data_IF_817234069643
#
_entry.id   IF_817234069643
#
_cell.length_a   1.000
_cell.length_b   1.000
_cell.length_c   1.000
_cell.angle_alpha   90.00
_cell.angle_beta   90.00
_cell.angle_gamma   90.00
#
_symmetry.space_group_name_H-M   'P 1'
#
loop_
_entity.id
_entity.type
_entity.pdbx_description
1 polymer ?
#
# COMPACT_ATOMS: atom_id res chain seq x y z
N UNK A 1 -30.11 -1.51 -44.97
CA UNK A 1 -29.15 -1.83 -44.32
C UNK A 1 -28.15 -0.70 -43.77
N UNK A 2 -27.42 -1.13 -42.60
CA UNK A 2 -26.96 0.22 -42.43
C UNK A 2 -25.50 -0.60 -42.06
N UNK A 3 -24.66 -0.54 -43.09
CA UNK A 3 -23.33 -0.59 -43.37
C UNK A 3 -22.61 0.13 -42.08
N UNK A 4 -22.56 -0.41 -40.97
CA UNK A 4 -21.65 0.29 -39.96
C UNK A 4 -20.13 -0.55 -40.52
N UNK A 5 -19.53 0.50 -41.00
CA UNK A 5 -17.65 0.40 -41.24
C UNK A 5 -17.39 0.40 -40.06
N UNK A 6 -17.84 -0.86 -39.10
CA UNK A 6 -16.71 -0.77 -37.90
C UNK A 6 -15.07 -1.01 -38.25
N UNK A 7 -14.37 -0.44 -37.72
CA UNK A 7 -13.06 -0.85 -37.18
C UNK A 7 -12.57 -1.80 -36.76
N UNK A 8 -11.48 -2.21 -36.94
CA UNK A 8 -11.02 -3.73 -36.52
C UNK A 8 -11.25 -4.21 -34.81
N UNK A 9 -10.77 -2.54 -34.51
CA UNK A 9 -11.14 -2.64 -32.70
C UNK A 9 -12.56 -2.54 -32.49
N UNK A 10 -13.34 -2.08 -33.40
CA UNK A 10 -14.83 -2.05 -32.91
C UNK A 10 -15.60 -3.65 -33.22
N UNK A 11 -15.21 -4.45 -34.42
CA UNK A 11 -15.55 -5.85 -34.89
C UNK A 11 -14.30 -6.83 -33.48
N UNK A 12 -14.00 -6.45 -32.86
CA UNK A 12 -13.27 -7.18 -32.00
C UNK A 12 -13.86 -7.51 -30.72
N UNK A 13 -14.25 -6.09 -30.91
CA UNK A 13 -15.23 -5.68 -29.51
C UNK A 13 -16.66 -6.46 -29.52
N UNK A 14 -17.13 -5.97 -30.36
CA UNK A 14 -18.15 -7.03 -30.82
C UNK A 14 -17.90 -8.58 -30.74
N UNK A 15 -16.72 -8.76 -31.30
CA UNK A 15 -17.22 -10.60 -31.52
C UNK A 15 -16.74 -10.67 -29.67
N UNK A 16 -15.94 -10.16 -29.02
CA UNK A 16 -15.90 -10.13 -27.85
C UNK A 16 -17.06 -10.46 -27.03
N UNK A 17 -17.96 -9.51 -27.25
CA UNK A 17 -19.60 -9.31 -26.79
C UNK A 17 -19.96 -10.82 -27.18
N UNK A 18 -19.83 -10.36 -28.41
CA UNK A 18 -20.93 -12.20 -28.80
C UNK A 18 -20.04 -13.39 -28.22
N UNK A 19 -19.35 -13.56 -27.99
CA UNK A 19 -18.81 -14.74 -27.06
C UNK A 19 -18.60 -14.64 -25.36
N UNK A 20 -19.27 -13.54 -24.94
CA UNK A 20 -20.11 -13.30 -23.68
C UNK A 20 -18.86 -12.60 -22.92
N UNK A 21 -17.50 -12.22 -23.25
CA UNK A 21 -17.23 -11.57 -22.86
C UNK A 21 -16.92 -9.86 -22.82
N UNK A 22 -18.27 -9.44 -21.70
CA UNK A 22 -18.77 -8.55 -21.11
C UNK A 22 -17.94 -7.38 -20.24
N UNK A 23 -17.00 -6.60 -20.70
CA UNK A 23 -17.02 -5.89 -19.47
C UNK A 23 -17.69 -5.10 -18.54
N UNK A 24 -18.30 -5.74 -17.67
CA UNK A 24 -20.07 -5.94 -16.92
C UNK A 24 -19.20 -4.16 -15.77
N UNK A 25 -18.02 -4.50 -15.32
CA UNK A 25 -17.75 -3.28 -14.48
C UNK A 25 -17.89 -1.82 -14.90
N UNK A 26 -17.05 -1.60 -16.08
CA UNK A 26 -17.44 -0.32 -16.80
C UNK A 26 -18.66 0.30 -17.42
N UNK A 27 -19.63 -1.06 -17.18
CA UNK A 27 -21.30 -0.22 -17.20
C UNK A 27 -22.16 -0.41 -15.89
N UNK A 28 -21.39 -0.48 -14.75
CA UNK A 28 -21.55 0.27 -13.44
C UNK A 28 -21.97 1.30 -13.51
N UNK A 29 -22.72 2.00 -12.63
CA UNK A 29 -22.72 3.20 -12.33
C UNK A 29 -21.01 3.37 -11.42
N UNK A 30 -21.05 5.00 -11.63
CA UNK A 30 -19.50 4.97 -10.30
C UNK A 30 -19.61 4.68 -9.09
N UNK A 31 -20.53 5.01 -9.03
CA UNK A 31 -20.95 4.12 -7.21
C UNK A 31 -21.08 2.83 -7.02
N UNK A 32 -21.26 2.26 -7.72
CA UNK A 32 -21.60 0.73 -7.71
C UNK A 32 -19.67 0.20 -8.18
N UNK A 33 -18.87 1.08 -9.20
CA UNK A 33 -17.64 0.42 -9.05
C UNK A 33 -16.92 1.07 -7.92
N UNK A 34 -17.13 2.21 -7.32
CA UNK A 34 -16.51 2.91 -5.98
C UNK A 34 -16.65 1.31 -4.95
N UNK A 35 -17.83 0.97 -4.90
CA UNK A 35 -18.52 0.18 -3.95
C UNK A 35 -17.00 -1.45 -3.96
N UNK A 36 -17.33 -1.83 -5.28
CA UNK A 36 -16.10 -2.90 -5.64
C UNK A 36 -14.83 -2.59 -5.35
N UNK A 37 -14.15 -1.34 -5.64
CA UNK A 37 -13.08 -0.83 -5.07
C UNK A 37 -12.85 -1.13 -3.55
N UNK A 38 -13.74 -0.68 -3.18
CA UNK A 38 -13.61 -0.73 -1.60
C UNK A 38 -13.23 -1.21 -0.90
N UNK A 39 -13.80 -2.65 -1.20
CA UNK A 39 -13.39 -4.18 -1.31
C UNK A 39 -11.85 -4.66 -1.70
N UNK A 40 -11.41 -4.32 -2.44
CA UNK A 40 -10.29 -4.56 -2.88
C UNK A 40 -9.02 -4.53 -1.63
N UNK A 41 -8.15 -5.46 -1.64
CA UNK A 41 -7.14 -5.14 -0.88
C UNK A 41 -5.83 -4.71 -1.60
N UNK A 42 -4.48 -3.98 -1.54
CA UNK A 42 -3.85 -2.98 -1.82
C UNK A 42 -3.57 -3.54 -3.15
N UNK A 43 -2.94 -4.84 -3.89
CA UNK A 43 -2.46 -5.71 -4.85
C UNK A 43 -3.22 -5.64 -5.69
N UNK A 44 -4.18 -5.86 -5.43
CA UNK A 44 -5.75 -5.17 -6.56
C UNK A 44 -5.96 -4.21 -6.98
N UNK A 45 -6.18 -3.44 -6.11
CA UNK A 45 -6.16 -1.45 -6.22
C UNK A 45 -4.86 -0.97 -7.14
N UNK A 46 -3.78 -1.64 -6.97
CA UNK A 46 -3.22 -1.31 -7.92
C UNK A 46 -3.03 -2.13 -8.99
N UNK A 47 -3.40 -3.15 -9.49
CA UNK A 47 -3.41 -3.60 -10.55
C UNK A 47 -4.73 -3.37 -11.25
N UNK A 48 -5.50 -3.22 -10.88
CA UNK A 48 -6.92 -1.98 -11.44
C UNK A 48 -6.80 -0.74 -12.00
N UNK A 49 -5.66 0.03 -11.17
CA UNK A 49 -5.68 0.97 -11.61
C UNK A 49 -4.68 1.19 -12.74
N UNK A 50 -3.94 0.06 -13.19
CA UNK A 50 -3.33 -0.17 -14.38
C UNK A 50 -3.70 -0.38 -15.74
N UNK A 51 -4.97 -1.08 -15.27
CA UNK A 51 -5.99 -1.71 -16.44
C UNK A 51 -6.46 -0.19 -17.72
N UNK A 52 -7.33 0.51 -17.21
CA UNK A 52 -7.41 2.01 -17.67
C UNK A 52 -7.02 3.14 -17.04
N UNK A 53 -7.42 4.34 -17.71
CA UNK A 53 -7.22 5.72 -16.99
C UNK A 53 -8.03 5.75 -16.16
N UNK A 54 -9.88 5.64 -16.01
CA UNK A 54 -10.67 5.68 -15.46
C UNK A 54 -10.74 5.15 -14.29
N UNK A 55 -10.36 3.58 -14.31
CA UNK A 55 -9.77 3.05 -12.71
C UNK A 55 -8.88 3.64 -11.55
N UNK A 56 -7.41 4.11 -12.82
CA UNK A 56 -6.34 4.83 -12.25
C UNK A 56 -7.03 5.94 -11.32
N UNK A 57 -8.13 6.96 -12.14
CA UNK A 57 -9.17 7.99 -10.78
C UNK A 57 -9.74 7.34 -9.94
N UNK A 58 -10.20 6.30 -9.60
CA UNK A 58 -11.09 5.54 -9.18
C UNK A 58 -9.96 4.95 -8.20
N UNK A 59 -9.18 4.20 -8.27
CA UNK A 59 -8.15 3.83 -7.19
C UNK A 59 -7.41 4.52 -6.31
N UNK A 60 -7.35 6.01 -7.17
CA UNK A 60 -6.45 6.77 -6.52
C UNK A 60 -7.12 7.79 -5.78
N UNK A 61 -8.76 7.61 -5.30
CA UNK A 61 -9.46 8.43 -4.90
C UNK A 61 -9.33 8.60 -3.25
N UNK A 62 -8.76 8.90 -2.49
CA UNK A 62 -8.53 9.30 -1.64
C UNK A 62 -9.51 8.77 -0.16
N UNK A 63 -10.78 8.30 -0.28
CA UNK A 63 -11.61 7.44 0.02
C UNK A 63 -11.11 5.73 0.22
N UNK A 64 -10.58 5.22 -0.95
CA UNK A 64 -9.77 4.37 -1.56
C UNK A 64 -8.71 3.97 -0.48
N UNK A 65 -7.58 4.76 -0.34
CA UNK A 65 -6.53 4.35 0.30
C UNK A 65 -6.83 4.94 1.73
N UNK A 66 -7.69 5.89 2.43
CA UNK A 66 -7.72 5.93 4.20
C UNK A 66 -8.63 4.34 4.24
N UNK A 67 -9.43 3.78 3.31
CA UNK A 67 -10.19 2.54 3.85
C UNK A 67 -8.95 1.68 3.81
N UNK A 68 -8.18 1.37 2.62
CA UNK A 68 -6.77 0.60 2.37
C UNK A 68 -6.31 0.67 3.95
N UNK A 69 -5.87 1.93 4.71
CA UNK A 69 -5.25 2.12 5.32
C UNK A 69 -5.71 1.96 6.84
N UNK A 70 -7.36 2.31 6.82
CA UNK A 70 -8.17 1.53 7.81
C UNK A 70 -8.26 -0.11 8.47
N UNK A 71 -8.29 -1.01 7.25
CA UNK A 71 -8.07 -1.99 7.05
C UNK A 71 -6.87 -2.69 7.07
N UNK A 72 -5.69 -2.04 7.07
CA UNK A 72 -4.18 -2.79 7.16
C UNK A 72 -4.06 -2.67 8.69
N UNK A 73 -3.05 -3.56 8.92
CA UNK A 73 -2.23 -3.44 10.24
C UNK A 73 -1.06 -2.10 10.12
N UNK A 74 -1.49 -1.25 9.49
CA UNK A 74 -0.52 0.34 9.78
C UNK A 74 -0.61 1.01 10.88
N UNK A 75 -1.74 0.68 10.99
CA UNK A 75 -2.40 1.75 12.15
C UNK A 75 -1.07 1.23 13.71
N UNK A 76 -0.55 0.48 13.98
CA UNK A 76 0.36 0.94 15.11
C UNK A 76 1.41 1.67 14.89
N UNK A 77 1.68 1.87 13.36
CA UNK A 77 2.91 2.59 12.88
C UNK A 77 2.06 3.84 12.91
N UNK A 78 1.16 4.26 13.18
CA UNK A 78 0.67 5.70 13.41
C UNK A 78 1.42 6.61 13.92
N UNK A 79 1.99 7.76 13.63
CA UNK A 79 2.61 9.04 14.63
C UNK A 79 1.43 9.95 14.39
N UNK A 80 1.85 11.22 14.84
CA UNK A 80 1.04 12.08 14.85
C UNK A 80 1.44 13.14 13.39
N UNK A 81 2.59 12.85 13.14
CA UNK A 81 2.74 13.63 12.08
C UNK A 81 2.35 12.67 10.62
N UNK A 82 2.21 11.33 10.48
CA UNK A 82 1.96 10.51 9.73
C UNK A 82 0.14 10.94 9.69
N UNK A 83 -0.37 11.27 10.69
CA UNK A 83 -1.71 11.74 10.85
C UNK A 83 -1.95 13.15 10.47
N UNK A 84 -1.19 14.16 9.81
CA UNK A 84 -1.36 15.50 9.78
C UNK A 84 -0.65 15.60 7.76
N UNK A 85 -0.19 14.44 7.61
CA UNK A 85 0.27 13.77 6.44
C UNK A 85 -1.32 13.58 5.56
N UNK A 86 -1.83 12.64 5.93
CA UNK A 86 -3.21 12.85 5.68
C UNK A 86 -3.96 13.66 5.14
N UNK A 87 -4.06 14.81 6.14
CA UNK A 87 -4.88 15.80 5.55
C UNK A 87 -4.34 16.75 4.84
N UNK A 88 -2.64 16.93 4.78
CA UNK A 88 -1.82 17.72 4.01
C UNK A 88 -1.79 17.48 2.40
N UNK A 89 -1.33 15.80 2.30
CA UNK A 89 -1.24 15.21 0.91
C UNK A 89 -1.98 14.08 0.46
N UNK A 90 -3.27 13.78 1.41
CA UNK A 90 -4.06 12.48 1.33
C UNK A 90 -3.25 11.03 1.71
N UNK A 91 -4.50 10.08 1.86
CA UNK A 91 -4.44 8.63 2.62
C UNK A 91 -3.41 8.19 1.62
N UNK A 92 -3.31 8.41 -0.04
CA UNK A 92 -2.38 7.52 -0.69
C UNK A 92 -1.07 7.77 -0.03
N UNK A 93 -0.20 9.05 0.35
CA UNK A 93 0.92 8.75 0.80
C UNK A 93 0.83 8.58 2.40
N UNK A 94 0.43 9.03 2.70
CA UNK A 94 0.34 8.02 4.32
C UNK A 94 0.62 6.82 4.23
N UNK A 95 -0.10 6.32 3.28
CA UNK A 95 -0.22 4.73 3.43
C UNK A 95 1.10 4.24 3.07
N UNK A 96 1.59 4.76 1.75
CA UNK A 96 3.09 4.42 1.31
C UNK A 96 4.54 4.57 2.09
N UNK A 97 3.83 5.93 3.20
CA UNK A 97 5.17 6.47 4.15
C UNK A 97 4.91 5.40 5.74
N UNK A 98 3.44 5.37 6.16
CA UNK A 98 3.60 3.97 6.85
C UNK A 98 4.18 2.83 6.81
N UNK A 99 3.71 2.61 5.20
CA UNK A 99 4.30 0.97 4.58
C UNK A 99 5.75 0.76 4.74
N UNK A 100 6.83 2.17 4.94
CA UNK A 100 7.92 2.64 4.43
C UNK A 100 8.34 2.12 6.19
N UNK A 101 8.04 2.71 7.19
CA UNK A 101 8.38 2.94 8.30
C UNK A 101 7.80 1.32 8.53
N UNK A 102 6.79 0.73 8.64
CA UNK A 102 6.38 -0.62 8.70
C UNK A 102 7.75 -1.64 8.04
N UNK A 103 8.39 -1.59 7.03
CA UNK A 103 9.28 -2.56 6.28
C UNK A 103 10.49 -1.95 7.14
N UNK A 104 10.92 -0.46 7.36
CA UNK A 104 12.15 -0.41 7.95
C UNK A 104 12.31 -0.71 9.18
N UNK A 105 11.28 -1.01 10.47
CA UNK A 105 11.26 -1.00 11.67
C UNK A 105 11.36 -2.80 11.86
N UNK A 106 10.75 -3.72 10.77
CA UNK A 106 10.85 -4.76 10.69
C UNK A 106 12.11 -5.13 10.29
N UNK A 107 13.33 -4.74 9.26
CA UNK A 107 14.52 -4.64 8.60
C UNK A 107 15.39 -4.69 9.99
N UNK A 108 14.98 -4.26 11.00
CA UNK A 108 16.41 -3.78 12.10
C UNK A 108 16.24 -5.18 13.02
N UNK A 109 17.60 -5.80 12.83
CA UNK A 109 17.98 -6.88 13.23
C UNK A 109 18.24 -6.40 14.99
N UNK A 110 17.26 -7.00 15.72
CA UNK A 110 17.72 -7.30 17.17
C UNK A 110 18.56 -7.80 17.51
N UNK A 111 20.12 -7.26 17.19
CA UNK A 111 21.37 -7.70 17.66
C UNK A 111 21.34 -6.79 19.42
N UNK A 112 21.03 -8.56 19.90
CA UNK A 112 21.08 -8.35 21.41
C UNK A 112 21.98 -9.60 21.18
N UNK A 113 23.67 -8.97 21.64
CA UNK A 113 24.67 -10.19 22.33
C UNK A 113 25.61 -8.84 23.11
N UNK A 114 25.14 -9.24 24.55
CA UNK A 114 25.59 -9.53 25.61
C UNK A 114 27.16 -10.63 25.37
N UNK A 115 28.32 -9.63 25.83
CA UNK A 115 29.40 -10.56 26.20
C UNK A 115 30.10 -10.28 27.63
N UNK A 116 29.73 -10.94 28.65
CA UNK A 116 30.68 -11.24 29.80
C UNK A 116 32.18 -11.34 29.28
N UNK A 117 32.82 -10.53 30.49
CA UNK A 117 33.94 -11.21 30.85
C UNK A 117 34.95 -10.51 30.37
N UNK A 118 35.83 -9.34 30.91
CA UNK A 118 37.39 -9.55 31.52
C UNK A 118 37.87 -8.74 32.38
N UNK A 119 38.43 -9.50 33.13
CA UNK A 119 39.38 -9.51 34.23
C UNK A 119 40.52 -9.51 33.39
N UNK A 120 41.18 -8.14 34.37
CA UNK A 120 42.51 -7.95 34.51
C UNK A 120 42.71 -6.67 34.98
N UNK A 121 43.60 -7.07 36.48
CA UNK A 121 43.99 -6.42 37.57
C UNK A 121 45.12 -5.39 36.93
N UNK A 122 44.98 -3.95 37.69
CA UNK A 122 45.87 -3.32 38.20
C UNK A 122 45.95 -2.79 39.56
N UNK A 123 47.37 -3.79 40.12
CA UNK A 123 47.56 -3.21 41.79
C UNK A 123 47.95 -1.74 42.08
N UNK A 124 47.40 -1.48 43.54
CA UNK A 124 47.46 -0.36 44.29
C UNK A 124 48.70 -0.75 44.87
N UNK A 125 49.67 -0.27 46.09
CA UNK A 125 50.43 -0.61 47.25
C UNK A 125 49.70 0.23 48.10
N UNK A 126 49.22 -0.48 49.58
CA UNK A 126 49.12 0.33 50.52
C UNK A 126 50.19 -0.28 51.39
N UNK A 127 51.59 0.14 51.67
CA UNK A 127 52.18 0.36 52.65
C UNK A 127 52.00 0.83 53.73
N UNK A 128 51.57 -0.35 54.57
CA UNK A 128 51.38 0.64 56.15
C UNK A 128 51.86 -0.39 57.11
N UNK A 129 52.83 -0.02 57.94
CA UNK A 129 53.44 -0.80 59.32
C UNK A 129 53.46 -1.78 59.91
N UNK A 130 54.81 -2.19 60.33
CA UNK A 130 55.57 -2.70 61.16
C UNK A 130 57.03 -2.29 61.42
#
# INVERSE_FOLDING_TARGET
MIECRAGQEELNFIDELLNGHINYLDRLPKRAQMGVILFLDVNSVVAMAKTSSHYKTLCYEDEVWSRLYKRSNLKTFMTSGLLSSALTQGWRFTYVMAFRIKKSVTQTPTGTQGQSGRMSGISHPHKSLG
#
